data_IF_366574898071
#
_entry.id   IF_366574898071
#
_cell.length_a   1.000
_cell.length_b   1.000
_cell.length_c   1.000
_cell.angle_alpha   90.00
_cell.angle_beta   90.00
_cell.angle_gamma   90.00
#
_symmetry.space_group_name_H-M   'P 1'
#
loop_
_entity.id
_entity.type
_entity.pdbx_description
1 polymer ?
#
# COMPACT_ATOMS: atom_id res chain seq x y z
N UNK A 1 14.48 22.84 8.51
CA UNK A 1 13.66 23.10 7.35
C UNK A 1 13.02 21.65 7.28
N UNK A 2 11.45 21.61 6.92
CA UNK A 2 10.89 19.76 7.12
C UNK A 2 11.44 19.18 5.97
N UNK A 3 11.24 17.98 6.93
CA UNK A 3 11.45 17.03 5.90
C UNK A 3 10.29 15.74 6.04
N UNK A 4 10.25 14.86 5.29
CA UNK A 4 9.19 13.82 5.37
C UNK A 4 9.37 12.39 4.65
N UNK A 5 9.23 11.32 5.35
CA UNK A 5 8.93 9.93 4.96
C UNK A 5 7.74 9.39 4.32
N UNK A 6 6.89 9.32 3.15
CA UNK A 6 6.32 8.86 2.78
C UNK A 6 5.76 7.60 2.58
N UNK A 7 5.46 6.82 3.43
CA UNK A 7 4.81 5.15 3.67
C UNK A 7 3.77 4.67 2.43
N UNK A 8 4.18 3.58 1.51
CA UNK A 8 2.83 3.07 1.37
C UNK A 8 2.87 2.23 2.29
N UNK A 9 1.90 1.38 2.47
CA UNK A 9 0.89 0.36 3.60
C UNK A 9 1.21 -1.05 2.96
N UNK A 10 0.70 -1.50 2.33
CA UNK A 10 1.10 -2.93 1.99
C UNK A 10 1.87 -3.56 1.17
N UNK A 11 2.52 -4.84 2.18
CA UNK A 11 4.07 -4.94 1.38
C UNK A 11 5.23 -4.17 1.68
N UNK A 12 4.79 -3.00 2.49
CA UNK A 12 5.69 -1.46 2.69
C UNK A 12 5.51 -1.68 4.36
N UNK A 13 4.47 -1.53 5.19
CA UNK A 13 4.83 -0.93 6.49
C UNK A 13 4.40 -2.66 6.88
N UNK A 14 3.79 -3.13 6.25
CA UNK A 14 3.11 -4.95 6.77
C UNK A 14 2.88 -5.53 5.48
N UNK A 15 3.52 -7.31 5.62
CA UNK A 15 2.96 -8.12 4.66
C UNK A 15 2.02 -8.36 5.03
N UNK A 16 0.92 -7.98 3.97
CA UNK A 16 -0.54 -7.94 3.50
C UNK A 16 -1.11 -8.77 3.17
N UNK A 17 -0.59 -8.95 1.80
CA UNK A 17 -0.82 -9.10 0.40
C UNK A 17 -1.39 -10.65 0.63
N UNK A 18 -1.37 -11.78 1.88
CA UNK A 18 -2.02 -12.97 1.55
C UNK A 18 -3.05 -12.78 2.31
N UNK A 19 -3.17 -11.68 3.90
CA UNK A 19 -4.32 -11.99 4.64
C UNK A 19 -5.25 -10.90 3.10
N UNK A 20 -5.07 -10.13 2.43
CA UNK A 20 -5.87 -9.44 1.25
C UNK A 20 -6.24 -10.57 0.16
N UNK A 21 -4.98 -11.75 -0.14
CA UNK A 21 -6.02 -12.97 -0.88
C UNK A 21 -6.84 -13.65 -0.07
N UNK A 22 -6.83 -13.88 0.90
CA UNK A 22 -7.67 -14.59 1.91
C UNK A 22 -9.27 -14.24 2.09
N UNK A 23 -8.59 -12.73 1.73
CA UNK A 23 -10.27 -12.17 2.44
C UNK A 23 -11.06 -11.93 1.20
N UNK A 24 -10.48 -11.60 -0.12
CA UNK A 24 -11.12 -11.84 -1.40
C UNK A 24 -11.79 -13.60 -1.85
N UNK A 25 -11.17 -14.12 -0.73
CA UNK A 25 -11.73 -15.52 -1.13
C UNK A 25 -12.78 -15.84 -0.39
N UNK A 26 -12.71 -15.10 0.84
CA UNK A 26 -13.85 -15.05 1.80
C UNK A 26 -15.11 -14.25 1.45
N UNK A 27 -14.79 -13.45 0.99
CA UNK A 27 -15.96 -12.50 0.54
C UNK A 27 -16.45 -13.29 -0.61
N UNK A 28 -15.84 -13.75 -2.16
CA UNK A 28 -16.20 -15.03 -2.64
C UNK A 28 -17.38 -15.84 -2.28
N UNK A 29 -16.65 -16.78 -1.31
CA UNK A 29 -17.35 -17.62 -0.75
C UNK A 29 -18.87 -17.19 -0.05
N UNK A 30 -18.62 -15.92 0.67
CA UNK A 30 -20.06 -15.34 1.47
C UNK A 30 -20.63 -15.11 0.39
N UNK A 31 -20.74 -14.67 -1.00
CA UNK A 31 -21.19 -14.38 -1.69
C UNK A 31 -21.61 -15.52 -2.76
N UNK A 32 -21.54 -16.80 -2.69
CA UNK A 32 -21.99 -18.55 -2.91
C UNK A 32 -21.26 -18.27 -4.15
N UNK A 33 -20.06 -17.12 -5.13
CA UNK A 33 -18.67 -17.94 -5.71
C UNK A 33 -17.65 -18.87 -6.05
N UNK A 34 -18.04 -19.46 -7.12
CA UNK A 34 -16.99 -20.44 -6.96
C UNK A 34 -15.02 -19.96 -7.42
N UNK A 35 -15.38 -18.94 -7.57
CA UNK A 35 -14.60 -17.79 -7.54
C UNK A 35 -13.22 -18.14 -6.72
N UNK A 36 -12.09 -18.82 -6.47
CA UNK A 36 -11.23 -18.94 -5.75
C UNK A 36 -9.66 -18.37 -6.45
N UNK A 37 -9.01 -17.36 -5.75
CA UNK A 37 -7.51 -16.54 -6.26
C UNK A 37 -6.52 -18.00 -4.92
N UNK A 38 -5.75 -18.24 -6.25
CA UNK A 38 -4.89 -18.81 -5.67
C UNK A 38 -3.45 -17.88 -5.33
N UNK A 39 -2.59 -18.08 -5.08
CA UNK A 39 -1.26 -17.46 -4.53
C UNK A 39 -0.48 -16.99 -6.14
N UNK A 40 -0.94 -17.70 -6.99
CA UNK A 40 0.00 -17.71 -8.73
C UNK A 40 -0.97 -17.18 -9.04
N UNK A 41 -2.54 -17.30 -9.13
CA UNK A 41 -3.08 -16.17 -10.17
C UNK A 41 -3.60 -14.83 -9.87
N UNK A 42 -3.42 -14.48 -7.95
CA UNK A 42 -3.24 -13.14 -6.95
C UNK A 42 -1.90 -12.81 -7.26
N UNK A 43 -0.54 -12.98 -7.63
CA UNK A 43 0.45 -12.18 -8.02
C UNK A 43 -0.05 -11.91 -9.43
N UNK A 44 -0.31 -12.63 -10.45
CA UNK A 44 -1.06 -11.97 -11.57
C UNK A 44 -2.10 -10.32 -11.65
N UNK A 45 -2.51 -10.74 -10.48
CA UNK A 45 -4.25 -9.63 -10.64
C UNK A 45 -3.70 -8.88 -9.73
N UNK A 46 -2.16 -8.60 -9.07
CA UNK A 46 -1.47 -7.20 -8.23
C UNK A 46 -0.82 -6.40 -9.42
N UNK A 47 -0.56 -6.68 -10.92
CA UNK A 47 -0.36 -6.31 -12.32
C UNK A 47 -1.42 -4.97 -11.91
N UNK A 48 -2.77 -5.34 -11.18
CA UNK A 48 -3.92 -3.88 -11.39
C UNK A 48 -3.46 -3.82 -9.91
N UNK A 49 -3.91 -2.56 -9.74
CA UNK A 49 -4.13 -1.66 -8.27
C UNK A 49 -5.27 -1.35 -7.68
N UNK A 50 -5.78 -1.52 -6.52
CA UNK A 50 -6.81 -1.31 -6.20
C UNK A 50 -7.95 -2.43 -6.28
N UNK A 51 -8.57 -3.04 -4.77
CA UNK A 51 -9.21 -3.67 -5.25
C UNK A 51 -10.67 -4.04 -5.90
N UNK A 52 -11.42 -2.64 -6.44
CA UNK A 52 -12.22 -2.98 -7.02
C UNK A 52 -12.01 -3.36 -8.39
N UNK A 53 -10.60 -2.36 -8.80
CA UNK A 53 -10.36 -2.83 -9.78
C UNK A 53 -9.31 -3.95 -10.53
N UNK A 54 -8.95 -4.65 -9.05
CA UNK A 54 -8.61 -6.15 -9.62
C UNK A 54 -10.09 -6.76 -9.51
N UNK A 55 -10.94 -6.75 -8.81
CA UNK A 55 -11.83 -7.69 -8.73
C UNK A 55 -12.32 -7.44 -10.47
N UNK A 56 -12.85 -5.77 -11.36
CA UNK A 56 -13.31 -6.01 -12.61
C UNK A 56 -12.35 -6.38 -13.45
N UNK A 57 -10.40 -6.52 -13.16
CA UNK A 57 -9.88 -6.47 -14.26
C UNK A 57 -9.91 -8.78 -14.07
N UNK A 58 -9.94 -8.67 -12.56
CA UNK A 58 -10.42 -10.52 -12.74
C UNK A 58 -11.72 -11.22 -13.75
N UNK A 59 -12.81 -10.37 -13.53
CA UNK A 59 -14.30 -10.53 -14.71
C UNK A 59 -13.74 -10.26 -15.86
N UNK A 60 -13.15 -9.35 -16.11
CA UNK A 60 -12.99 -8.99 -17.91
C UNK A 60 -11.38 -10.11 -18.48
N UNK A 61 -10.74 -10.18 -17.52
CA UNK A 61 -9.78 -11.13 -18.52
C UNK A 61 -9.56 -12.27 -18.29
N UNK A 62 -10.35 -12.82 -17.17
CA UNK A 62 -10.36 -14.32 -16.52
C UNK A 62 -11.46 -15.33 -16.76
N UNK A 63 -12.60 -14.72 -17.70
CA UNK A 63 -14.01 -15.59 -18.11
C UNK A 63 -14.36 -15.91 -16.62
N UNK A 64 -14.36 -15.13 -15.71
CA UNK A 64 -14.90 -15.45 -14.62
C UNK A 64 -16.77 -15.42 -14.38
N UNK A 65 -17.10 -16.78 -14.46
CA UNK A 65 -18.37 -17.05 -14.55
C UNK A 65 -19.12 -16.97 -12.94
N UNK A 66 -20.44 -16.50 -13.01
CA UNK A 66 -21.32 -16.40 -12.05
C UNK A 66 -21.29 -14.96 -11.21
N UNK A 67 -20.82 -13.87 -12.44
CA UNK A 67 -21.53 -12.70 -12.50
C UNK A 67 -22.84 -12.54 -12.56
N UNK A 68 -23.77 -11.74 -11.83
CA UNK A 68 -25.39 -11.63 -11.89
C UNK A 68 -25.91 -11.20 -12.49
N UNK A 69 -26.60 -11.09 -13.42
CA UNK A 69 -27.06 -9.78 -14.27
C UNK A 69 -27.36 -8.64 -13.74
N UNK A 70 -26.97 -7.66 -14.45
CA UNK A 70 -27.22 -6.32 -13.69
C UNK A 70 -26.38 -5.20 -13.75
N UNK A 71 -26.19 -4.45 -12.43
CA UNK A 71 -25.19 -3.37 -12.54
C UNK A 71 -23.97 -4.25 -11.88
N UNK A 72 -22.89 -4.65 -12.80
CA UNK A 72 -21.60 -5.03 -12.21
C UNK A 72 -21.23 -4.18 -11.28
N UNK A 73 -20.99 -3.13 -11.21
CA UNK A 73 -20.34 -1.90 -10.60
C UNK A 73 -20.51 -2.19 -8.89
N UNK A 74 -21.90 -2.30 -9.17
CA UNK A 74 -22.53 -2.14 -7.82
C UNK A 74 -21.71 -3.64 -7.34
N UNK A 75 -22.46 -4.89 -7.96
CA UNK A 75 -21.84 -6.20 -7.55
C UNK A 75 -20.53 -6.04 -6.91
N UNK A 76 -19.33 -5.41 -7.91
CA UNK A 76 -17.90 -5.15 -7.17
C UNK A 76 -17.81 -4.57 -6.29
N UNK A 77 -18.75 -3.23 -6.13
CA UNK A 77 -18.95 -2.69 -4.40
C UNK A 77 -18.92 -3.58 -3.71
N UNK A 78 -20.21 -4.12 -3.74
CA UNK A 78 -20.59 -5.34 -2.40
C UNK A 78 -19.46 -6.12 -2.24
N UNK A 79 -19.10 -6.79 -3.28
CA UNK A 79 -18.02 -7.44 -3.14
C UNK A 79 -16.54 -7.23 -2.14
N UNK A 80 -16.01 -6.28 -2.75
CA UNK A 80 -14.96 -5.46 -1.97
C UNK A 80 -15.39 -4.71 -0.76
N UNK A 81 -16.86 -4.57 -0.28
CA UNK A 81 -16.75 -3.76 1.13
C UNK A 81 -17.21 -5.37 1.55
N UNK A 82 -17.85 -6.22 1.34
CA UNK A 82 -17.29 -7.94 2.35
C UNK A 82 -15.76 -8.34 2.68
N UNK A 83 -15.38 -8.04 1.23
CA UNK A 83 -13.76 -8.01 1.39
C UNK A 83 -13.61 -7.63 2.34
N UNK A 84 -13.46 -6.28 2.45
CA UNK A 84 -12.56 -4.97 3.55
C UNK A 84 -12.97 -5.41 4.91
N UNK A 85 -14.34 -6.17 5.17
CA UNK A 85 -15.00 -6.45 6.66
C UNK A 85 -13.72 -7.45 7.11
N UNK A 86 -13.72 -8.74 6.05
CA UNK A 86 -13.16 -10.16 5.92
C UNK A 86 -11.83 -9.46 6.30
N UNK A 87 -10.93 -8.50 5.69
CA UNK A 87 -9.52 -8.48 5.98
C UNK A 87 -9.45 -7.86 7.38
N UNK A 88 -10.10 -6.48 7.90
CA UNK A 88 -10.26 -6.14 8.82
C UNK A 88 -10.73 -7.07 10.24
N UNK A 89 -11.65 -7.78 10.00
CA UNK A 89 -11.92 -8.89 11.14
C UNK A 89 -10.37 -9.72 11.14
N UNK A 90 -9.45 -10.07 10.09
CA UNK A 90 -8.24 -10.72 10.20
C UNK A 90 -7.45 -10.04 10.77
N UNK A 91 -7.04 -8.82 10.35
CA UNK A 91 -6.00 -7.93 10.97
C UNK A 91 -6.30 -8.18 12.37
N UNK A 92 -7.96 -7.59 13.06
CA UNK A 92 -7.67 -7.21 13.90
C UNK A 92 -7.11 -8.72 15.04
N UNK A 93 -7.96 -10.08 14.72
CA UNK A 93 -7.16 -10.66 15.15
C UNK A 93 -5.66 -11.40 15.05
N UNK A 94 -5.16 -10.63 15.06
CA UNK A 94 -3.96 -10.36 15.16
C UNK A 94 -2.68 -11.15 14.03
N UNK A 95 -3.54 -11.47 12.44
CA UNK A 95 -2.66 -11.82 11.90
C UNK A 95 -1.34 -11.22 10.83
N UNK A 96 -1.05 -10.21 11.01
CA UNK A 96 -0.74 -8.89 10.67
C UNK A 96 0.45 -8.24 11.65
N UNK A 97 1.71 -8.10 11.36
CA UNK A 97 2.58 -7.63 12.10
C UNK A 97 3.32 -6.08 11.05
N UNK A 98 3.78 -5.39 11.54
CA UNK A 98 4.84 -4.73 11.15
C UNK A 98 6.20 -5.35 10.55
N UNK A 99 6.62 -4.65 9.29
CA UNK A 99 8.20 -6.04 8.74
C UNK A 99 8.98 -5.59 9.65
N UNK A 100 10.35 -6.19 9.28
CA UNK A 100 11.58 -6.09 10.30
C UNK A 100 11.86 -4.49 10.41
N UNK A 101 12.28 -3.81 11.21
CA UNK A 101 12.67 -2.27 10.79
C UNK A 101 11.73 -1.15 10.84
N UNK A 102 10.61 -1.05 10.68
CA UNK A 102 9.50 -0.48 10.56
C UNK A 102 9.55 0.48 11.49
N UNK A 103 9.22 -0.03 12.67
CA UNK A 103 9.01 0.55 13.96
C UNK A 103 10.14 1.13 14.23
N UNK A 104 11.01 0.87 14.08
CA UNK A 104 12.86 1.85 14.29
C UNK A 104 12.63 2.86 13.52
N UNK A 105 13.03 2.86 12.31
CA UNK A 105 12.50 3.39 11.36
C UNK A 105 11.71 4.80 11.13
N UNK A 106 10.03 4.32 12.10
CA UNK A 106 9.33 5.20 12.60
C UNK A 106 9.90 6.08 13.68
N UNK A 107 10.21 5.19 14.88
CA UNK A 107 10.53 5.81 16.03
C UNK A 107 11.90 7.25 15.47
N UNK A 108 12.89 6.30 14.88
CA UNK A 108 14.04 7.13 14.43
C UNK A 108 14.44 8.22 14.01
N UNK A 109 13.07 8.36 12.80
CA UNK A 109 12.64 9.25 11.55
C UNK A 109 11.86 10.56 12.91
N UNK A 110 11.16 9.97 13.30
CA UNK A 110 10.39 11.34 14.42
C UNK A 110 11.51 11.73 15.31
N UNK A 111 12.04 10.94 15.86
CA UNK A 111 13.29 11.53 16.68
C UNK A 111 14.25 12.88 15.94
N UNK A 112 14.51 12.57 14.63
CA UNK A 112 15.08 13.25 13.76
C UNK A 112 14.55 14.48 14.19
N UNK A 113 13.16 14.51 13.54
CA UNK A 113 11.95 15.81 13.19
C UNK A 113 11.66 15.63 11.69
N UNK A 114 11.61 14.26 10.98
CA UNK A 114 10.61 14.28 9.95
C UNK A 114 9.23 14.06 10.50
N UNK A 115 8.37 14.27 9.39
CA UNK A 115 7.16 14.20 9.02
C UNK A 115 6.97 12.74 8.40
N UNK A 116 6.07 12.66 8.95
CA UNK A 116 5.76 11.03 8.75
C UNK A 116 4.17 10.98 7.90
N UNK A 117 3.78 10.71 6.38
CA UNK A 117 2.32 10.55 5.67
C UNK A 117 2.63 9.35 5.48
N UNK A 118 1.67 9.06 4.89
CA UNK A 118 0.80 7.56 4.35
C UNK A 118 0.36 7.76 3.01
N UNK A 119 0.79 7.32 1.75
CA UNK A 119 0.10 7.22 0.29
C UNK A 119 -0.01 5.37 -0.25
N UNK A 120 -1.63 5.43 0.10
CA UNK A 120 -1.67 3.80 -0.30
C UNK A 120 -3.10 3.95 -1.35
N UNK A 121 -3.03 2.42 -1.98
CA UNK A 121 -4.20 2.71 -2.66
C UNK A 121 -5.37 1.88 -1.37
N UNK A 122 -5.07 1.08 -0.65
CA UNK A 122 -6.31 0.65 0.07
C UNK A 122 -7.02 1.42 0.92
N UNK A 123 -7.77 0.59 1.53
CA UNK A 123 -9.26 1.63 2.04
C UNK A 123 -8.74 2.23 3.01
N UNK A 124 -9.33 3.56 3.62
CA UNK A 124 -8.70 3.69 4.94
C UNK A 124 -9.11 3.14 6.02
N UNK A 125 -10.62 1.99 6.00
CA UNK A 125 -10.58 1.23 7.05
C UNK A 125 -9.70 0.33 7.11
N UNK A 126 -8.78 -0.53 6.15
CA UNK A 126 -7.82 -1.21 6.42
C UNK A 126 -6.13 -0.19 7.06
N UNK A 127 -6.36 0.51 6.89
CA UNK A 127 -5.00 1.44 7.60
C UNK A 127 -5.09 1.62 8.46
N UNK A 128 -6.67 1.73 9.46
CA UNK A 128 -7.03 2.13 10.71
C UNK A 128 -6.83 0.83 11.31
N UNK A 129 -7.17 -0.21 10.92
CA UNK A 129 -7.58 -1.70 11.27
C UNK A 129 -5.76 -1.66 11.71
N UNK A 130 -4.48 -1.82 10.72
CA UNK A 130 -3.94 -2.34 10.58
C UNK A 130 -2.60 -1.47 11.88
N UNK A 131 -2.88 -0.35 11.77
CA UNK A 131 -2.12 0.60 12.23
C UNK A 131 -2.95 0.59 14.08
N UNK A 132 -4.27 0.34 14.19
CA UNK A 132 -4.44 0.10 15.45
C UNK A 132 -3.80 -1.11 15.85
N UNK A 133 -3.83 -2.61 15.41
CA UNK A 133 -3.05 -3.30 15.97
C UNK A 133 -1.41 -3.37 16.24
N UNK A 134 -0.84 -2.10 15.32
CA UNK A 134 0.28 -2.72 14.96
C UNK A 134 1.24 -1.62 15.65
N UNK A 135 0.79 -0.06 15.87
CA UNK A 135 1.18 0.76 16.06
C UNK A 135 0.65 1.74 17.22
N UNK A 136 -0.66 0.92 17.74
CA UNK A 136 -2.03 1.59 18.57
C UNK A 136 -2.52 2.82 17.95
N UNK A 137 -2.32 3.01 16.71
CA UNK A 137 -2.95 3.97 16.29
C UNK A 137 -2.30 4.91 15.33
N UNK A 138 -3.24 5.86 14.76
CA UNK A 138 -3.00 6.69 13.36
C UNK A 138 -1.57 7.79 13.84
N UNK A 139 -1.97 8.06 15.21
CA UNK A 139 -0.92 9.41 15.75
C UNK A 139 0.60 9.15 15.13
N UNK A 140 1.13 8.87 14.59
CA UNK A 140 2.65 8.92 13.90
C UNK A 140 2.27 9.38 12.86
N UNK A 141 1.31 9.46 12.29
CA UNK A 141 0.89 9.84 10.68
C UNK A 141 0.46 11.28 10.64
N UNK A 142 1.08 11.91 10.36
CA UNK A 142 0.41 13.72 10.07
C UNK A 142 -0.31 13.72 8.99
N UNK A 143 -0.10 13.31 8.31
CA UNK A 143 -1.14 13.11 6.33
C UNK A 143 -1.23 11.22 6.25
N UNK A 144 -2.74 10.66 5.62
CA UNK A 144 -2.99 10.07 5.43
C UNK A 144 -3.66 10.18 4.11
N UNK A 145 -3.08 9.48 2.98
CA UNK A 145 -3.39 9.35 1.57
C UNK A 145 -4.19 8.03 1.37
N UNK A 146 -5.26 7.36 1.32
CA UNK A 146 -5.96 6.23 1.24
C UNK A 146 -7.04 5.74 0.44
N UNK A 147 -7.27 5.29 -0.04
CA UNK A 147 -8.11 4.03 -1.24
C UNK A 147 -8.88 5.30 -2.08
N UNK A 148 -10.28 5.77 -2.35
CA UNK A 148 -10.25 6.68 -3.32
C UNK A 148 -10.45 8.53 -2.97
N UNK A 149 -9.32 8.65 -2.20
CA UNK A 149 -8.74 10.07 -2.03
C UNK A 149 -8.69 10.65 -3.36
N UNK A 150 -7.90 10.03 -4.58
CA UNK A 150 -7.47 10.63 -5.87
C UNK A 150 -8.26 9.61 -6.59
N UNK A 151 -8.66 10.40 -8.27
CA UNK A 151 -9.11 9.51 -9.21
C UNK A 151 -8.38 8.55 -9.60
N UNK A 152 -7.09 8.54 -10.05
CA UNK A 152 -6.00 7.98 -10.38
C UNK A 152 -5.43 6.96 -9.47
N UNK A 153 -5.20 5.27 -9.43
CA UNK A 153 -4.61 4.75 -8.67
C UNK A 153 -3.25 4.45 -8.96
N UNK A 154 -2.20 3.83 -8.45
CA UNK A 154 -0.56 3.78 -8.61
C UNK A 154 -0.77 2.58 -9.91
N UNK A 155 -0.06 2.71 -10.78
CA UNK A 155 0.99 3.95 -11.16
C UNK A 155 1.10 5.35 -11.23
N UNK A 156 -0.66 5.64 -11.81
CA UNK A 156 -0.14 7.34 -11.60
C UNK A 156 0.18 8.14 -10.02
N UNK A 157 0.79 9.27 -10.50
CA UNK A 157 1.27 9.95 -9.31
C UNK A 157 0.08 10.76 -8.07
N UNK A 158 -1.10 10.58 -8.43
CA UNK A 158 -1.66 10.85 -7.96
C UNK A 158 -1.76 11.09 -6.36
N UNK A 159 -1.76 10.11 -5.41
CA UNK A 159 -1.42 9.91 -4.25
C UNK A 159 -0.51 10.31 -3.25
N UNK A 160 0.81 10.69 -4.18
CA UNK A 160 2.05 10.80 -4.12
C UNK A 160 1.78 12.47 -4.00
N UNK A 161 1.20 13.11 -5.04
CA UNK A 161 1.19 14.34 -5.08
C UNK A 161 -0.13 14.72 -3.78
N UNK A 162 -0.95 14.26 -3.89
CA UNK A 162 -1.88 14.59 -2.56
C UNK A 162 -1.01 14.28 -0.90
N UNK A 163 -0.45 13.90 -1.40
CA UNK A 163 0.48 13.62 0.08
C UNK A 163 1.37 14.51 0.03
N UNK A 164 1.90 14.85 -1.48
CA UNK A 164 3.11 16.62 -1.20
C UNK A 164 2.41 17.68 -0.97
N UNK A 165 1.36 17.83 -1.15
CA UNK A 165 0.34 18.99 -1.20
C UNK A 165 -0.08 19.34 0.08
N UNK A 166 -0.71 17.94 1.16
CA UNK A 166 -0.90 17.90 2.16
C UNK A 166 -0.13 18.33 3.11
N UNK A 167 1.08 17.58 2.71
CA UNK A 167 2.08 18.15 3.53
C UNK A 167 3.08 19.49 3.16
N UNK A 168 2.46 19.92 2.66
CA UNK A 168 2.94 21.77 1.97
C UNK A 168 4.98 21.44 1.36
N UNK A 169 5.07 20.29 0.97
CA UNK A 169 6.77 19.75 1.03
C UNK A 169 6.87 19.76 -0.76
N UNK A 170 8.06 20.11 -0.94
CA UNK A 170 8.59 19.91 -2.23
C UNK A 170 8.93 18.57 -1.87
N UNK A 171 8.90 17.25 -3.56
CA UNK A 171 9.20 16.19 -3.39
C UNK A 171 10.39 16.05 -3.06
N UNK A 172 11.40 16.80 -3.50
CA UNK A 172 12.85 16.58 -2.71
C UNK A 172 13.10 16.75 -1.54
N UNK A 173 12.08 17.43 -0.38
CA UNK A 173 12.52 17.51 0.74
C UNK A 173 12.00 15.81 1.59
N UNK A 174 11.13 15.12 0.36
CA UNK A 174 10.35 13.52 0.85
C UNK A 174 11.26 12.55 0.22
N UNK A 175 11.20 11.70 0.69
CA UNK A 175 11.79 10.11 0.26
C UNK A 175 10.32 9.16 0.74
N UNK A 176 9.98 8.69 -0.20
CA UNK A 176 9.01 7.25 -0.68
C UNK A 176 9.45 5.86 -0.16
N UNK A 177 8.62 5.22 0.80
CA UNK A 177 9.08 3.84 0.84
C UNK A 177 7.76 3.11 0.44
N UNK A 178 8.34 2.04 -0.57
CA UNK A 178 7.66 1.02 -1.26
C UNK A 178 8.02 -0.27 -1.12
N UNK A 179 7.36 -0.71 -1.88
CA UNK A 179 7.60 -2.25 -2.10
C UNK A 179 7.04 -3.12 -3.47
N UNK A 180 6.60 -2.36 -4.70
CA UNK A 180 6.27 -2.66 -5.63
C UNK A 180 6.39 -1.59 -6.83
N UNK A 181 6.52 -2.24 -7.84
CA UNK A 181 6.77 -1.84 -9.35
C UNK A 181 5.51 -0.53 -9.50
N UNK A 182 4.46 -1.30 -9.27
CA UNK A 182 3.22 0.53 -9.17
C UNK A 182 3.37 1.57 -8.67
N UNK A 183 3.74 1.02 -7.07
CA UNK A 183 4.24 2.31 -6.39
C UNK A 183 5.12 2.81 -6.33
N UNK A 184 6.49 2.27 -6.94
CA UNK A 184 7.55 3.13 -7.25
C UNK A 184 7.70 3.88 -8.41
N UNK A 185 6.65 3.54 -9.64
CA UNK A 185 6.53 4.39 -10.49
C UNK A 185 5.57 5.62 -10.50
N UNK A 186 4.35 5.51 -10.06
CA UNK A 186 3.84 6.43 -8.90
C UNK A 186 4.76 7.34 -8.41
N UNK A 187 5.31 6.92 -7.48
CA UNK A 187 6.39 7.35 -6.23
C UNK A 187 7.40 8.69 -7.21
N UNK A 188 7.72 8.13 -8.04
CA UNK A 188 9.05 8.38 -9.07
C UNK A 188 8.67 9.27 -10.17
N UNK A 189 7.23 9.64 -10.58
CA UNK A 189 6.35 10.21 -11.26
C UNK A 189 5.93 11.47 -10.76
N UNK A 190 5.88 11.14 -8.85
CA UNK A 190 5.38 12.44 -8.17
C UNK A 190 7.29 13.13 -8.06
N UNK A 191 8.22 13.10 -8.79
CA UNK A 191 9.41 13.41 -8.51
C UNK A 191 9.98 12.82 -6.54
N UNK A 192 9.70 12.15 -6.05
CA UNK A 192 9.91 11.84 -5.24
C UNK A 192 11.27 10.60 -5.18
N UNK A 193 12.13 10.77 -4.52
CA UNK A 193 13.19 9.56 -4.30
C UNK A 193 12.69 8.97 -3.68
N UNK A 194 12.49 7.71 -4.41
CA UNK A 194 12.10 6.64 -3.53
C UNK A 194 12.92 4.88 -3.27
N UNK A 195 13.20 4.35 -2.29
CA UNK A 195 13.71 3.35 -1.79
C UNK A 195 12.33 2.17 -1.22
N UNK A 196 13.01 0.98 -2.02
CA UNK A 196 12.07 -0.24 -2.36
C UNK A 196 12.48 -1.28 -1.39
N UNK A 197 11.50 -1.68 -0.43
CA UNK A 197 11.54 -3.01 -0.19
C UNK A 197 10.54 -4.01 -0.65
N UNK A 198 11.44 -4.75 -1.40
CA UNK A 198 9.81 -5.98 -1.85
C UNK A 198 9.80 -6.79 -1.23
N UNK A 199 8.34 -6.85 -1.30
CA UNK A 199 7.55 -7.83 -0.45
C UNK A 199 7.74 -9.16 -0.92
N UNK A 200 6.88 -10.30 -0.24
CA UNK A 200 6.80 -11.81 -1.01
C UNK A 200 6.81 -11.99 -2.55
N UNK A 201 5.60 -11.11 -2.62
CA UNK A 201 4.93 -10.94 -4.03
C UNK A 201 5.09 -10.33 -4.67
N UNK A 202 6.39 -9.27 -4.83
CA UNK A 202 6.92 -8.00 -5.70
C UNK A 202 8.69 -8.08 -5.91
N UNK A 203 9.14 -9.21 -5.00
CA UNK A 203 10.53 -9.58 -5.11
C UNK A 203 10.82 -9.79 -6.77
N UNK A 204 10.18 -10.07 -7.76
CA UNK A 204 10.75 -10.76 -9.28
C UNK A 204 10.65 -9.26 -9.90
N UNK A 205 9.74 -8.14 -9.36
CA UNK A 205 9.53 -7.15 -10.23
C UNK A 205 11.13 -6.15 -10.38
N UNK A 206 11.22 -5.28 -11.70
CA UNK A 206 12.10 -4.18 -11.71
C UNK A 206 11.86 -2.75 -11.20
N UNK A 207 13.04 -2.95 -10.15
CA UNK A 207 13.12 -2.04 -9.63
C UNK A 207 14.16 -0.81 -10.09
N UNK A 208 14.01 -0.66 -11.23
CA UNK A 208 15.65 0.48 -11.90
C UNK A 208 16.16 1.06 -12.21
N UNK A 209 14.45 1.80 -11.13
CA UNK A 209 13.99 3.92 -10.98
C UNK A 209 14.01 3.79 -9.31
N UNK A 210 14.52 2.89 -9.01
CA UNK A 210 14.89 3.21 -7.25
C UNK A 210 15.90 4.03 -7.49
N UNK A 211 15.79 4.53 -5.58
CA UNK A 211 16.87 5.50 -5.68
C UNK A 211 17.79 4.26 -4.83
N UNK A 212 17.22 3.58 -4.14
CA UNK A 212 17.65 2.68 -3.08
C UNK A 212 16.61 1.37 -3.43
N UNK A 213 17.33 -0.07 -2.81
CA UNK A 213 16.36 -0.93 -2.75
C UNK A 213 16.86 -1.77 -1.59
N UNK A 214 16.34 -2.20 -1.22
CA UNK A 214 16.87 -3.04 0.47
C UNK A 214 15.74 -4.26 0.87
N UNK A 215 16.90 -5.34 1.07
CA UNK A 215 15.92 -6.79 1.29
C UNK A 215 14.53 -6.76 2.14
N UNK A 216 15.28 -5.71 3.79
CA UNK A 216 14.35 -5.53 4.34
C UNK A 216 14.89 -4.01 5.54
N UNK A 217 14.49 -3.78 6.40
CA UNK A 217 14.70 -2.35 7.00
C UNK A 217 15.46 -3.10 8.47
N UNK A 218 15.59 -4.65 8.90
CA UNK A 218 16.44 -4.76 10.18
C UNK A 218 17.40 -4.67 10.04
N UNK A 219 17.55 -4.12 11.28
CA UNK A 219 19.50 -4.21 11.68
C UNK A 219 20.26 -2.74 10.69
N UNK A 220 19.02 -2.06 9.91
CA UNK A 220 19.52 -0.75 8.91
C UNK A 220 20.27 0.24 9.77
N UNK A 221 21.32 0.71 8.98
CA UNK A 221 21.47 2.51 9.48
C UNK A 221 21.01 2.78 8.50
N UNK A 222 19.71 4.00 9.28
CA UNK A 222 18.89 4.82 8.16
C UNK A 222 19.38 6.00 7.66
N UNK A 223 20.55 6.01 7.68
CA UNK A 223 21.08 7.37 7.14
C UNK A 223 21.13 7.44 5.77
N UNK A 224 21.18 6.37 4.72
CA UNK A 224 21.08 6.41 3.47
C UNK A 224 19.89 6.93 3.41
N UNK A 225 18.85 6.04 3.80
CA UNK A 225 17.56 6.78 3.51
C UNK A 225 17.42 7.90 3.43
N UNK A 226 17.73 8.66 5.01
CA UNK A 226 17.73 10.57 5.22
C UNK A 226 17.98 11.18 4.15
N UNK A 227 19.74 10.45 3.49
CA UNK A 227 20.38 11.22 2.56
C UNK A 227 19.44 11.97 1.21
N UNK A 228 18.83 10.87 0.89
CA UNK A 228 17.72 11.13 -0.18
C UNK A 228 17.08 12.56 0.19
N UNK A 229 16.77 12.73 1.11
CA UNK A 229 15.87 13.88 0.72
C UNK A 229 16.70 15.27 1.28
N UNK A 230 16.78 16.35 0.26
CA UNK A 230 17.53 17.68 0.14
C UNK A 230 17.07 18.58 1.27
N UNK A 231 17.73 19.26 2.16
CA UNK A 231 17.51 19.78 2.83
C UNK A 231 16.41 21.10 2.10
N UNK A 232 15.37 21.57 2.45
CA UNK A 232 14.46 22.30 1.39
C UNK A 232 15.65 23.52 1.72
N UNK A 233 15.50 24.55 0.38
CA UNK A 233 16.49 25.83 0.23
C UNK A 233 15.65 26.82 1.03
#
# INVERSE_FOLDING_TARGET
MSRAIIFDVDGTLSETEETHRRAFNRAFEQAGLAWRWDQALYERLLAVTGGKERIRYFIDDFDAAGVPPGDVDAFIRSLHAAKTIAYTDMVSGGEVELRPGIRELISDAQSRGFRLAIATTTTPANVDALLGVTLGGCDAFEVICAGDSVAHKKPAPDVYELALEKLQLDAAACVALEDSRNGLLSSVAAGIPTVVTPGIYTRGQDFSEAALVIDDLAAQDFSAIYALTAPAA
#
